data_IF_244577266134
#
_entry.id   IF_244577266134
#
_cell.length_a   1.000
_cell.length_b   1.000
_cell.length_c   1.000
_cell.angle_alpha   90.00
_cell.angle_beta   90.00
_cell.angle_gamma   90.00
#
_symmetry.space_group_name_H-M   'P 1'
#
loop_
_entity.id
_entity.type
_entity.pdbx_description
1 polymer ?
#
# COMPACT_ATOMS: atom_id res chain seq x y z
N UNK A 1 4.67 9.04 -3.79
CA UNK A 1 3.63 8.83 -2.59
C UNK A 1 4.11 7.87 -1.85
N UNK A 2 4.15 7.71 -0.51
CA UNK A 2 4.97 6.85 0.23
C UNK A 2 4.03 6.22 1.04
N UNK A 3 4.45 5.30 2.15
CA UNK A 3 3.77 4.29 3.21
C UNK A 3 5.03 3.45 3.99
N UNK A 4 4.81 2.20 4.59
CA UNK A 4 4.90 1.94 5.44
C UNK A 4 6.47 0.70 4.92
N UNK A 5 6.36 0.98 3.72
CA UNK A 5 7.45 -0.09 2.74
C UNK A 5 9.08 0.86 2.84
N UNK A 6 8.67 2.23 3.26
CA UNK A 6 9.71 3.74 3.59
C UNK A 6 9.93 3.55 4.59
N UNK A 7 10.07 2.71 5.58
CA UNK A 7 10.49 2.89 7.52
C UNK A 7 12.06 2.69 6.98
N UNK A 8 12.34 1.52 6.53
CA UNK A 8 13.75 1.35 6.71
C UNK A 8 14.79 2.16 5.55
N UNK A 9 14.14 2.67 4.38
CA UNK A 9 14.68 3.99 4.17
C UNK A 9 14.96 4.93 4.99
N UNK A 10 13.77 5.57 5.34
CA UNK A 10 13.41 6.95 6.35
C UNK A 10 14.85 6.83 7.22
N UNK A 11 14.55 5.61 8.32
CA UNK A 11 15.52 5.10 9.52
C UNK A 11 16.58 4.90 9.16
N UNK A 12 17.38 4.44 7.87
CA UNK A 12 18.94 4.21 7.60
C UNK A 12 19.66 5.36 6.86
N UNK A 13 18.60 6.40 6.26
CA UNK A 13 19.15 6.94 5.23
C UNK A 13 18.97 8.75 5.54
N UNK A 14 18.55 8.97 6.46
CA UNK A 14 18.34 9.97 7.25
C UNK A 14 19.18 10.71 7.89
N UNK A 15 19.80 12.31 7.81
CA UNK A 15 20.77 12.33 8.53
C UNK A 15 20.25 13.13 9.68
N UNK A 16 19.34 12.86 10.18
CA UNK A 16 18.28 13.44 11.45
C UNK A 16 17.48 12.01 11.88
N UNK A 17 17.01 12.25 13.31
CA UNK A 17 16.45 11.62 13.93
C UNK A 17 14.74 11.61 13.12
N UNK A 18 14.16 10.37 12.68
CA UNK A 18 13.00 10.57 12.30
C UNK A 18 11.93 9.60 12.78
N UNK A 19 10.73 10.20 12.81
CA UNK A 19 9.84 9.55 13.59
C UNK A 19 8.31 9.74 12.43
N UNK A 20 7.12 8.95 12.84
CA UNK A 20 6.03 8.40 11.77
C UNK A 20 5.35 9.09 12.32
N UNK A 21 3.88 9.55 12.33
CA UNK A 21 2.85 10.19 12.52
C UNK A 21 1.63 9.77 11.45
N UNK A 22 0.44 9.49 12.57
CA UNK A 22 -1.15 9.46 11.59
C UNK A 22 -0.98 10.69 10.40
N UNK A 23 -1.61 10.68 9.26
CA UNK A 23 -1.87 11.38 8.37
C UNK A 23 -2.89 12.96 9.15
N UNK A 24 -2.54 13.59 8.58
CA UNK A 24 -3.37 14.82 8.89
C UNK A 24 -5.37 14.81 9.01
N UNK A 25 -5.79 15.24 9.88
CA UNK A 25 -7.42 15.02 9.62
C UNK A 25 -8.14 15.94 8.92
N UNK A 26 -9.18 15.18 8.07
CA UNK A 26 -9.47 16.32 6.63
C UNK A 26 -10.64 16.93 7.34
N UNK A 27 -11.41 17.60 6.23
CA UNK A 27 -12.70 17.61 6.46
C UNK A 27 -13.88 16.46 7.02
N UNK A 28 -13.42 15.58 6.22
CA UNK A 28 -14.43 13.97 6.74
C UNK A 28 -13.64 13.15 7.17
N UNK A 29 -13.08 13.24 8.47
CA UNK A 29 -11.86 12.56 8.71
C UNK A 29 -10.77 12.19 8.08
N UNK A 30 -10.36 11.13 9.05
CA UNK A 30 -9.25 10.59 7.94
C UNK A 30 -8.99 9.44 7.30
N UNK A 31 -8.25 9.22 6.05
CA UNK A 31 -8.84 8.30 5.53
C UNK A 31 -7.12 7.94 4.60
N UNK A 32 -6.64 6.70 5.12
CA UNK A 32 -5.30 6.31 4.14
C UNK A 32 -5.79 5.25 2.77
N UNK A 33 -5.29 5.08 2.01
CA UNK A 33 -5.56 4.04 0.78
C UNK A 33 -4.90 3.07 2.31
N UNK A 34 -5.00 1.59 1.90
CA UNK A 34 -4.95 0.07 1.99
C UNK A 34 -4.35 -0.24 1.14
N UNK A 35 -3.77 -1.41 0.53
CA UNK A 35 -3.41 -2.45 -0.23
C UNK A 35 -2.82 -3.94 0.49
N UNK A 36 -2.99 -4.69 -0.33
CA UNK A 36 -2.34 -6.01 0.19
C UNK A 36 -1.57 -6.49 -0.93
N UNK A 37 -0.50 -7.26 -0.38
CA UNK A 37 0.30 -8.53 -1.79
C UNK A 37 0.20 -9.47 -1.95
N UNK A 38 -0.09 -9.92 -2.90
CA UNK A 38 -0.35 -11.86 -2.96
C UNK A 38 0.33 -12.55 -3.96
N UNK A 39 1.31 -13.62 -3.56
CA UNK A 39 2.01 -14.29 -3.98
C UNK A 39 1.05 -15.08 -5.16
N UNK A 40 1.06 -14.80 -6.90
CA UNK A 40 0.44 -15.40 -7.69
C UNK A 40 0.92 -16.45 -8.00
N UNK A 41 0.32 -17.51 -8.91
CA UNK A 41 1.08 -18.84 -9.76
C UNK A 41 0.90 -18.30 -11.13
N UNK A 42 1.95 -18.53 -11.58
CA UNK A 42 1.88 -17.94 -13.33
C UNK A 42 1.08 -19.38 -14.03
N UNK A 43 0.19 -18.93 -14.75
CA UNK A 43 -1.16 -20.36 -15.62
C UNK A 43 0.25 -21.15 -16.56
N UNK A 44 1.48 -20.58 -16.97
CA UNK A 44 2.30 -21.24 -17.75
C UNK A 44 3.42 -22.09 -17.05
N UNK A 45 3.51 -22.24 -15.41
CA UNK A 45 4.23 -23.00 -14.84
C UNK A 45 4.38 -24.42 -15.59
N UNK A 46 5.49 -25.10 -15.68
CA UNK A 46 5.72 -26.61 -15.79
C UNK A 46 5.80 -27.52 -14.46
N UNK A 47 5.57 -26.52 -13.38
CA UNK A 47 6.02 -26.94 -12.01
C UNK A 47 4.78 -26.63 -11.37
N UNK A 48 2.98 -26.59 -11.69
CA UNK A 48 2.21 -26.49 -11.06
C UNK A 48 1.94 -26.72 -9.46
N UNK A 49 2.41 -28.20 -8.90
CA UNK A 49 2.27 -28.35 -8.06
C UNK A 49 3.16 -27.97 -6.88
N UNK A 50 4.58 -27.89 -7.33
CA UNK A 50 6.21 -27.08 -7.03
C UNK A 50 5.83 -25.85 -6.20
N UNK A 51 4.52 -25.24 -7.50
CA UNK A 51 4.35 -23.97 -7.55
C UNK A 51 3.48 -24.01 -6.15
N UNK A 52 2.65 -24.85 -6.45
CA UNK A 52 1.58 -24.63 -5.07
C UNK A 52 1.93 -24.74 -3.99
N UNK A 53 2.91 -25.72 -3.78
CA UNK A 53 3.45 -25.95 -2.02
C UNK A 53 4.53 -24.54 -2.11
N UNK A 54 4.83 -23.95 -2.91
CA UNK A 54 6.04 -22.97 -2.51
C UNK A 54 4.84 -21.97 -2.08
N UNK A 55 3.69 -21.55 -2.88
CA UNK A 55 3.00 -20.34 -2.34
C UNK A 55 1.97 -20.58 -1.16
N UNK A 56 1.57 -22.29 -0.97
CA UNK A 56 1.17 -22.39 0.33
C UNK A 56 1.94 -22.11 1.69
N UNK A 57 3.03 -22.55 1.65
CA UNK A 57 4.19 -22.05 2.68
C UNK A 57 4.72 -20.77 2.93
N UNK A 58 4.65 -20.09 1.65
CA UNK A 58 4.52 -18.28 1.62
C UNK A 58 3.35 -17.87 2.76
N UNK A 59 2.29 -18.54 2.39
CA UNK A 59 1.25 -17.99 2.91
C UNK A 59 0.99 -18.38 4.62
N UNK A 60 2.18 -19.06 5.14
CA UNK A 60 2.00 -20.20 6.12
C UNK A 60 2.29 -19.17 7.70
N UNK A 61 2.32 -19.67 8.65
CA UNK A 61 2.57 -18.63 10.01
C UNK A 61 3.69 -18.83 10.31
N UNK A 62 4.77 -20.08 9.76
CA UNK A 62 6.09 -19.93 9.70
C UNK A 62 6.84 -18.80 8.75
N UNK A 63 6.38 -18.98 7.53
CA UNK A 63 6.98 -18.24 6.84
C UNK A 63 6.80 -16.55 6.90
N UNK A 64 5.56 -16.47 7.12
CA UNK A 64 5.07 -14.41 7.65
C UNK A 64 6.23 -14.57 8.82
N UNK A 65 6.31 -15.07 9.92
CA UNK A 65 6.90 -14.93 11.45
C UNK A 65 8.08 -14.67 10.45
N UNK A 66 8.96 -15.40 10.03
CA UNK A 66 10.27 -15.12 9.50
C UNK A 66 10.58 -13.86 8.59
N UNK A 67 9.43 -13.55 7.86
CA UNK A 67 9.26 -12.16 7.06
C UNK A 67 9.29 -10.96 8.36
N UNK A 68 8.45 -11.11 9.27
CA UNK A 68 8.12 -10.21 9.83
C UNK A 68 9.64 -9.55 11.11
N UNK A 69 10.10 -11.01 11.10
CA UNK A 69 11.78 -11.09 12.03
C UNK A 69 12.59 -10.17 11.77
N UNK A 70 12.75 -9.69 10.35
CA UNK A 70 13.38 -8.77 9.95
C UNK A 70 13.01 -7.33 9.75
N UNK A 71 11.51 -7.11 10.29
CA UNK A 71 11.05 -6.34 10.29
C UNK A 71 11.33 -4.96 9.10
N UNK A 72 11.34 -5.36 7.87
CA UNK A 72 11.05 -4.91 6.97
C UNK A 72 9.81 -4.46 6.06
N UNK A 73 8.75 -5.56 6.52
CA UNK A 73 7.31 -4.55 6.13
C UNK A 73 6.46 -5.13 6.82
N UNK A 74 5.16 -5.14 6.85
CA UNK A 74 4.17 -5.57 7.70
C UNK A 74 3.64 -7.32 7.22
N UNK A 75 3.64 -8.17 7.63
CA UNK A 75 3.28 -9.43 7.55
C UNK A 75 1.19 -9.43 7.33
N UNK A 76 1.17 -10.54 6.05
CA UNK A 76 -0.69 -10.34 6.06
C UNK A 76 -1.13 -10.76 7.33
N UNK A 77 -0.67 -11.64 7.61
CA UNK A 77 -1.53 -12.38 8.90
C UNK A 77 -0.70 -11.55 10.80
N UNK A 78 -1.84 -11.70 11.41
CA UNK A 78 -1.82 -11.21 12.99
C UNK A 78 0.07 -11.51 13.30
N UNK A 79 0.31 -13.01 13.58
CA UNK A 79 1.29 -13.43 14.15
C UNK A 79 2.81 -13.22 13.39
N UNK A 80 2.49 -13.03 12.03
CA UNK A 80 3.95 -12.22 11.43
C UNK A 80 3.95 -10.53 12.03
N UNK A 81 2.80 -9.81 12.13
CA UNK A 81 2.62 -8.44 12.07
C UNK A 81 3.25 -8.14 13.59
N UNK A 82 2.88 -9.25 14.72
CA UNK A 82 3.29 -9.39 15.81
C UNK A 82 4.85 -8.73 15.93
N UNK A 83 5.61 -10.06 15.03
CA UNK A 83 6.81 -10.12 14.77
C UNK A 83 7.86 -8.92 14.57
N UNK A 84 6.77 -8.33 13.52
CA UNK A 84 7.60 -7.23 12.77
C UNK A 84 7.44 -5.76 14.26
N UNK A 85 6.32 -5.96 14.58
CA UNK A 85 6.60 -5.00 15.57
C UNK A 85 6.96 -5.06 16.67
N UNK A 86 7.45 -6.37 17.05
CA UNK A 86 8.78 -6.24 17.96
C UNK A 86 10.51 -6.12 17.28
N UNK A 87 10.61 -6.74 16.10
CA UNK A 87 11.30 -6.07 15.16
C UNK A 87 12.07 -4.60 15.14
N UNK A 88 10.57 -4.00 15.00
CA UNK A 88 10.97 -2.50 14.80
C UNK A 88 11.33 -1.95 16.32
N UNK A 89 10.90 -2.31 17.16
CA UNK A 89 10.55 -2.26 18.96
C UNK A 89 12.17 -2.02 19.21
N UNK A 90 12.71 -3.46 18.65
CA UNK A 90 14.21 -3.88 19.38
C UNK A 90 15.40 -2.98 18.60
N UNK A 91 14.69 -2.01 17.30
CA UNK A 91 15.24 -0.84 16.78
C UNK A 91 15.37 0.07 17.11
N UNK A 92 14.34 0.77 18.06
CA UNK A 92 13.98 1.88 18.71
C UNK A 92 13.26 2.32 17.53
N UNK A 93 12.45 1.96 15.96
CA UNK A 93 11.86 2.29 15.47
C UNK A 93 11.04 2.47 16.08
N UNK A 94 9.49 2.87 16.70
CA UNK A 94 8.02 3.71 16.47
C UNK A 94 7.26 3.67 15.05
N UNK A 95 6.41 2.52 15.07
CA UNK A 95 6.05 2.64 13.72
C UNK A 95 4.40 2.32 13.80
N UNK A 96 3.66 2.80 15.17
CA UNK A 96 2.36 2.95 15.56
C UNK A 96 1.80 3.59 14.70
N UNK A 97 2.13 4.63 14.22
CA UNK A 97 1.77 5.75 13.56
C UNK A 97 1.30 4.58 12.46
N UNK A 98 1.43 3.75 11.69
CA UNK A 98 0.85 3.03 10.86
C UNK A 98 -0.28 1.80 11.15
N UNK A 99 0.07 1.10 12.04
CA UNK A 99 -1.16 0.25 12.92
C UNK A 99 -2.00 0.85 13.41
N UNK A 100 -2.00 2.18 14.25
CA UNK A 100 -2.72 2.82 14.67
C UNK A 100 -3.71 3.25 13.89
N UNK A 101 -3.17 3.87 12.49
CA UNK A 101 -4.13 4.59 11.50
C UNK A 101 -4.76 3.13 11.09
N UNK A 102 -4.44 1.91 10.61
CA UNK A 102 -5.03 0.77 10.09
C UNK A 102 -5.86 0.00 10.36
N UNK A 103 -5.87 0.46 12.25
CA UNK A 103 -6.58 -0.14 13.25
C UNK A 103 -7.86 0.88 13.74
N UNK A 104 -8.04 1.96 13.37
CA UNK A 104 -8.84 3.57 13.11
C UNK A 104 -10.04 2.73 12.17
N UNK A 105 -11.47 3.25 12.65
CA UNK A 105 -12.81 2.54 12.31
C UNK A 105 -12.72 4.37 11.33
N UNK A 106 -13.07 3.14 10.07
CA UNK A 106 -13.17 3.98 8.85
C UNK A 106 -11.75 4.50 8.49
N UNK A 107 -10.46 4.28 9.13
CA UNK A 107 -9.34 4.89 9.25
C UNK A 107 -9.06 4.55 8.09
N UNK A 108 -9.19 3.78 7.19
CA UNK A 108 -8.27 2.92 5.93
C UNK A 108 -9.61 2.79 4.89
N UNK A 109 -9.39 2.96 3.77
CA UNK A 109 -10.00 2.11 2.56
C UNK A 109 -8.99 1.16 1.40
N UNK A 110 -9.72 0.73 0.78
CA UNK A 110 -8.90 -0.70 -0.14
C UNK A 110 -8.60 0.38 -1.57
N UNK A 111 -7.87 -0.25 -1.75
CA UNK A 111 -7.12 0.28 -3.10
C UNK A 111 -7.86 -0.25 -4.36
N UNK A 112 -8.63 0.06 -5.26
CA UNK A 112 -9.31 -0.18 -6.24
C UNK A 112 -8.80 -1.29 -6.87
N UNK A 113 -9.20 -2.43 -7.22
CA UNK A 113 -8.61 -3.42 -8.28
C UNK A 113 -9.84 -3.12 -9.68
N UNK A 114 -9.41 -3.03 -10.72
CA UNK A 114 -10.52 -2.70 -11.25
C UNK A 114 -9.96 -3.21 -12.93
N UNK A 115 -10.88 -3.27 -13.98
CA UNK A 115 -10.51 -3.47 -15.66
C UNK A 115 -9.93 -2.50 -15.78
N UNK A 116 -9.46 -2.15 -16.79
CA UNK A 116 -8.47 -0.70 -17.36
C UNK A 116 -7.60 -0.30 -16.38
N UNK A 117 -7.23 -0.58 -15.29
CA UNK A 117 -6.63 0.04 -14.16
C UNK A 117 -5.18 1.02 -14.26
N UNK A 118 -4.35 0.79 -15.58
CA UNK A 118 -3.24 0.97 -16.36
C UNK A 118 -3.76 2.60 -16.63
N UNK A 119 -5.10 2.36 -17.54
CA UNK A 119 -5.19 3.48 -18.32
C UNK A 119 -6.11 4.49 -16.98
N UNK A 120 -7.12 3.90 -16.30
CA UNK A 120 -7.25 4.74 -15.69
C UNK A 120 -6.51 5.81 -15.11
N UNK A 121 -5.10 5.31 -14.01
CA UNK A 121 -4.33 5.32 -13.52
C UNK A 121 -3.59 6.54 -14.84
N UNK A 122 -3.60 6.38 -15.70
CA UNK A 122 -2.62 7.63 -16.76
C UNK A 122 -3.67 8.53 -16.96
N UNK A 123 -5.19 8.63 -17.06
CA UNK A 123 -5.62 9.50 -17.42
C UNK A 123 -5.81 10.30 -16.18
N UNK A 124 -6.44 9.58 -15.07
CA UNK A 124 -5.84 10.41 -13.66
C UNK A 124 -4.24 11.33 -13.50
N UNK A 125 -3.57 10.85 -13.52
CA UNK A 125 -2.26 11.46 -13.83
C UNK A 125 -2.30 12.58 -14.17
N UNK A 126 -2.39 11.96 -15.68
CA UNK A 126 -2.22 13.33 -16.46
C UNK A 126 -3.72 14.84 -16.02
N UNK A 127 -4.61 14.40 -15.68
CA UNK A 127 -5.78 14.61 -15.13
C UNK A 127 -5.05 15.85 -14.28
N UNK A 128 -4.16 15.17 -12.98
CA UNK A 128 -4.09 15.50 -12.02
C UNK A 128 -2.47 16.83 -12.30
N UNK A 129 -1.72 16.28 -12.86
CA UNK A 129 -0.82 17.40 -13.78
C UNK A 129 -1.15 18.29 -14.07
N UNK A 130 -2.61 18.64 -14.87
CA UNK A 130 -2.82 19.68 -15.71
C UNK A 130 -3.47 20.55 -14.81
N UNK A 131 -4.13 20.02 -13.50
CA UNK A 131 -4.75 20.99 -12.73
C UNK A 131 -3.68 21.56 -11.65
N UNK A 132 -2.83 20.87 -11.14
CA UNK A 132 -1.26 21.20 -10.32
C UNK A 132 -0.86 22.27 -11.24
N UNK A 133 -0.95 22.23 -12.59
CA UNK A 133 0.22 23.45 -12.79
C UNK A 133 -0.91 24.57 -13.48
N UNK A 134 -2.21 24.46 -13.47
CA UNK A 134 -3.31 25.57 -13.34
C UNK A 134 -3.56 25.60 -15.12
N UNK A 135 -3.80 24.49 -15.73
CA UNK A 135 -3.94 24.50 -17.25
C UNK A 135 -5.73 24.72 -17.24
N UNK A 136 -5.99 23.64 -16.32
CA UNK A 136 -7.77 23.47 -15.98
C UNK A 136 -8.04 23.67 -15.03
N UNK A 137 -9.61 24.23 -14.67
CA UNK A 137 -10.00 23.95 -13.15
C UNK A 137 -10.30 22.60 -12.32
N UNK A 138 -9.92 22.21 -11.47
CA UNK A 138 -10.46 20.76 -10.80
C UNK A 138 -11.92 19.95 -11.12
N UNK A 139 -13.00 21.24 -11.43
CA UNK A 139 -14.07 20.51 -11.73
C UNK A 139 -13.72 20.03 -13.12
N UNK A 140 -13.48 21.02 -14.30
CA UNK A 140 -13.46 21.20 -15.50
C UNK A 140 -12.48 19.42 -15.64
N UNK A 141 -11.16 19.30 -15.06
CA UNK A 141 -10.61 18.36 -15.19
C UNK A 141 -11.01 16.99 -15.00
N UNK A 142 -11.33 16.80 -13.79
CA UNK A 142 -11.92 15.89 -13.04
C UNK A 142 -13.61 15.59 -14.24
N UNK A 143 -14.23 16.51 -14.56
CA UNK A 143 -15.42 16.37 -15.80
C UNK A 143 -14.66 15.62 -16.81
N UNK A 144 -14.30 16.00 -17.46
CA UNK A 144 -13.46 15.60 -18.46
C UNK A 144 -12.95 13.90 -18.43
N UNK A 145 -11.69 13.47 -17.24
CA UNK A 145 -11.36 12.39 -16.66
C UNK A 145 -12.35 11.28 -16.68
N UNK A 146 -13.63 11.74 -16.00
CA UNK A 146 -14.60 10.94 -15.44
C UNK A 146 -15.13 10.09 -16.89
N UNK A 147 -15.73 11.33 -17.91
CA UNK A 147 -16.12 10.74 -19.34
C UNK A 147 -15.28 9.58 -20.37
N UNK A 148 -13.92 10.51 -19.86
CA UNK A 148 -12.78 9.55 -20.45
C UNK A 148 -12.72 7.93 -20.15
N UNK A 149 -12.77 7.91 -18.94
CA UNK A 149 -12.55 6.14 -17.95
C UNK A 149 -13.86 5.89 -18.45
N UNK A 150 -14.91 6.30 -18.37
CA UNK A 150 -16.11 5.92 -18.95
C UNK A 150 -16.28 4.99 -20.01
N UNK A 151 -15.48 5.65 -20.42
CA UNK A 151 -15.55 5.19 -22.52
C UNK A 151 -14.46 4.46 -22.59
N UNK A 152 -13.83 3.45 -21.49
CA UNK A 152 -13.28 2.35 -21.37
C UNK A 152 -13.73 1.63 -21.42
N UNK A 153 -15.30 1.48 -21.01
CA UNK A 153 -16.28 0.62 -20.70
C UNK A 153 -17.41 0.41 -21.61
N UNK A 154 -16.79 0.97 -22.43
CA UNK A 154 -18.18 1.04 -23.97
C UNK A 154 -17.65 -0.23 -25.07
#
# INVERSE_FOLDING_TARGET
FDGSWMIGYYTSSSPFKVGFAKLPVGPVGRRSMINGLADSIWVGTKHPEEAWQWVKYLASEEAQKIVGSYGVVFPAIKAGVDEALKAYTSKNINVTAFTDEANEKNGTFVYPVVENGVKISEIMTQTFDAIFIGKVTPEAGLKDANKKILDLFK
#
